data_IF_113384906686
#
_entry.id   IF_113384906686
#
_cell.length_a   1.000
_cell.length_b   1.000
_cell.length_c   1.000
_cell.angle_alpha   90.00
_cell.angle_beta   90.00
_cell.angle_gamma   90.00
#
_symmetry.space_group_name_H-M   'P 1'
#
loop_
_entity.id
_entity.type
_entity.pdbx_description
1 polymer ?
#
# COMPACT_ATOMS: atom_id res chain seq x y z
N UNK A 1 -1.58 23.10 11.05
CA UNK A 1 -2.12 21.44 10.68
C UNK A 1 -2.71 20.93 12.25
N UNK A 2 -3.94 20.88 11.08
CA UNK A 2 -4.93 20.57 12.56
C UNK A 2 -4.77 19.50 13.20
N UNK A 3 -5.03 19.36 14.67
CA UNK A 3 -4.35 18.07 15.45
C UNK A 3 -5.48 17.47 15.16
N UNK A 4 -5.27 16.06 14.98
CA UNK A 4 -6.42 15.27 15.10
C UNK A 4 -7.20 14.80 16.32
N UNK A 5 -7.64 14.78 17.15
CA UNK A 5 -8.57 14.67 18.19
C UNK A 5 -8.26 12.75 18.25
N UNK A 6 -7.80 12.64 19.20
CA UNK A 6 -7.54 11.07 19.17
C UNK A 6 -8.56 10.57 19.65
N UNK A 7 -9.45 11.20 20.79
CA UNK A 7 -10.20 10.41 21.30
C UNK A 7 -11.85 10.31 20.11
N UNK A 8 -12.10 11.58 19.07
CA UNK A 8 -12.58 11.20 18.34
C UNK A 8 -12.81 10.03 17.22
N UNK A 9 -11.35 9.24 17.23
CA UNK A 9 -11.52 8.08 16.35
C UNK A 9 -11.81 6.70 17.01
N UNK A 10 -12.35 6.12 16.28
CA UNK A 10 -12.53 4.73 16.79
C UNK A 10 -11.68 3.99 17.43
N UNK A 11 -11.90 2.54 18.42
CA UNK A 11 -10.94 2.07 18.80
C UNK A 11 -10.01 1.72 18.68
N UNK A 12 -9.89 0.90 17.51
CA UNK A 12 -8.94 0.12 16.50
C UNK A 12 -8.26 1.61 16.22
N UNK A 13 -8.30 2.23 15.86
CA UNK A 13 -7.50 3.66 15.21
C UNK A 13 -6.85 3.94 16.19
N UNK A 14 -7.33 4.18 17.31
CA UNK A 14 -6.67 5.02 18.33
C UNK A 14 -5.50 3.89 18.80
N UNK A 15 -5.89 2.95 19.31
CA UNK A 15 -4.55 1.63 19.35
C UNK A 15 -3.41 1.48 17.97
N UNK A 16 -3.74 1.40 17.08
CA UNK A 16 -2.94 2.09 16.00
C UNK A 16 -1.82 3.35 16.13
N UNK A 17 -2.91 4.60 16.17
CA UNK A 17 -1.59 5.66 16.75
C UNK A 17 -1.13 5.42 17.64
N UNK A 18 -1.95 5.46 19.11
CA UNK A 18 -0.90 4.78 20.26
C UNK A 18 0.83 4.22 19.75
N UNK A 19 0.07 3.24 19.33
CA UNK A 19 1.61 2.06 18.83
C UNK A 19 2.57 3.18 17.67
N UNK A 20 2.14 4.22 16.72
CA UNK A 20 3.23 4.62 16.13
C UNK A 20 3.48 6.07 16.67
N UNK A 21 3.20 6.11 18.00
CA UNK A 21 3.57 7.48 18.78
C UNK A 21 4.55 7.15 20.26
N UNK A 22 4.15 5.63 20.35
CA UNK A 22 4.88 5.02 21.37
C UNK A 22 6.85 4.90 21.08
N UNK A 23 7.61 5.06 21.42
CA UNK A 23 9.04 4.91 21.21
C UNK A 23 9.29 3.42 21.07
N UNK A 24 8.45 2.39 22.28
CA UNK A 24 9.19 1.52 22.85
C UNK A 24 8.25 0.33 22.06
N UNK A 25 7.25 0.60 21.47
CA UNK A 25 6.54 -0.44 20.91
C UNK A 25 7.33 -0.96 19.23
N UNK A 26 6.51 -1.91 18.93
CA UNK A 26 6.86 -2.89 17.49
C UNK A 26 6.99 -2.02 16.61
N UNK A 27 5.91 -0.87 16.46
CA UNK A 27 5.34 -0.28 15.29
C UNK A 27 6.22 0.51 15.09
N UNK A 28 6.26 1.45 16.16
CA UNK A 28 7.41 3.07 16.13
C UNK A 28 8.88 2.31 15.60
N UNK A 29 9.89 1.71 16.18
CA UNK A 29 10.78 0.93 16.23
C UNK A 29 11.31 0.09 14.71
N UNK A 30 10.25 -0.50 14.73
CA UNK A 30 10.09 -1.15 13.00
C UNK A 30 10.15 -0.07 11.76
N UNK A 31 9.27 1.29 11.54
CA UNK A 31 9.06 2.47 11.29
C UNK A 31 10.19 3.32 11.28
N UNK A 32 10.98 3.43 12.16
CA UNK A 32 11.64 4.64 12.72
C UNK A 32 13.30 3.84 12.13
N UNK A 33 13.87 3.26 11.67
CA UNK A 33 14.76 1.89 11.49
C UNK A 33 16.14 3.05 10.07
N UNK A 34 15.22 4.58 9.86
CA UNK A 34 16.25 5.39 9.14
C UNK A 34 16.65 6.11 9.90
N UNK A 35 18.05 7.02 10.32
CA UNK A 35 18.00 7.78 10.97
C UNK A 35 19.42 9.21 9.98
N UNK A 36 18.91 10.09 9.79
CA UNK A 36 17.40 11.45 10.24
C UNK A 36 16.64 10.95 9.55
N UNK A 37 15.47 10.44 10.18
CA UNK A 37 13.83 10.41 9.26
C UNK A 37 14.32 10.97 7.93
N UNK A 38 13.29 10.00 6.97
CA UNK A 38 13.53 10.28 5.38
C UNK A 38 12.14 11.30 5.26
N UNK A 39 12.95 12.36 4.25
CA UNK A 39 11.81 13.16 3.45
C UNK A 39 11.80 13.12 2.61
N UNK A 40 10.57 12.49 1.73
CA UNK A 40 10.34 11.89 0.89
C UNK A 40 9.48 13.01 -0.20
N UNK A 41 10.14 13.80 -0.01
CA UNK A 41 9.47 15.18 -0.84
C UNK A 41 10.73 16.05 -0.99
N UNK A 42 12.19 15.45 -0.91
CA UNK A 42 13.63 16.00 -1.21
C UNK A 42 14.25 15.17 -2.68
N UNK A 43 14.55 15.86 -3.52
CA UNK A 43 15.03 15.41 -5.20
C UNK A 43 15.54 14.52 -4.76
N UNK A 44 16.95 14.41 -3.58
CA UNK A 44 18.00 13.47 -3.63
C UNK A 44 17.43 11.96 -2.62
N UNK A 45 15.90 12.23 -2.01
CA UNK A 45 15.62 10.82 -1.70
C UNK A 45 14.66 10.37 -2.29
N UNK A 46 14.26 11.08 -3.20
CA UNK A 46 13.33 10.70 -4.56
C UNK A 46 14.08 9.44 -5.57
N UNK A 47 15.54 10.45 -5.59
CA UNK A 47 16.97 9.53 -6.29
C UNK A 47 16.94 8.20 -6.01
N UNK A 48 16.82 8.07 -5.08
CA UNK A 48 17.39 6.83 -4.04
C UNK A 48 16.80 5.93 -4.30
N UNK A 49 17.37 4.69 -4.67
CA UNK A 49 16.74 3.20 -4.73
C UNK A 49 16.26 2.59 -3.68
N UNK A 50 14.97 3.06 -3.23
CA UNK A 50 14.23 2.27 -2.36
C UNK A 50 13.15 1.64 -2.55
N UNK A 51 13.40 0.38 -3.06
CA UNK A 51 12.28 -0.35 -3.07
C UNK A 51 10.88 -0.64 -2.82
N UNK A 52 11.08 -0.71 -1.31
CA UNK A 52 10.21 -0.42 -0.16
C UNK A 52 9.28 0.92 -0.42
N UNK A 53 10.00 1.96 -0.74
CA UNK A 53 9.21 3.14 -0.41
C UNK A 53 9.09 4.47 -1.47
N UNK A 54 10.11 4.41 -2.23
CA UNK A 54 9.76 5.64 -3.39
C UNK A 54 9.63 5.36 -5.09
N UNK A 55 8.96 4.46 -4.75
CA UNK A 55 8.09 4.44 -6.36
C UNK A 55 7.36 5.59 -6.73
N UNK A 56 8.11 6.36 -7.50
CA UNK A 56 7.49 7.58 -8.59
C UNK A 56 7.06 7.53 -9.59
N UNK A 57 5.67 7.35 -10.15
CA UNK A 57 4.65 7.46 -11.15
C UNK A 57 3.78 8.38 -11.28
N UNK A 58 3.14 8.57 -12.36
CA UNK A 58 1.41 9.51 -12.33
C UNK A 58 0.73 8.15 -12.05
N UNK A 59 -0.23 8.61 -11.45
CA UNK A 59 -1.59 7.66 -11.50
C UNK A 59 -1.62 6.99 -12.68
N UNK A 60 -1.87 7.56 -14.15
CA UNK A 60 -1.93 6.85 -15.28
C UNK A 60 -0.89 5.80 -15.50
N UNK A 61 0.17 6.20 -15.46
CA UNK A 61 1.32 5.03 -15.48
C UNK A 61 0.96 3.90 -14.22
N UNK A 62 0.70 3.76 -13.02
CA UNK A 62 0.01 3.14 -12.29
C UNK A 62 -0.80 2.07 -12.32
N UNK A 63 -2.00 3.08 -13.34
CA UNK A 63 -2.82 2.27 -13.67
C UNK A 63 -2.55 1.11 -14.60
N UNK A 64 -1.93 1.73 -15.41
CA UNK A 64 -1.62 0.79 -16.78
C UNK A 64 -0.76 -0.20 -16.23
N UNK A 65 0.22 0.17 -15.11
CA UNK A 65 0.74 -1.18 -14.87
C UNK A 65 -0.16 -2.50 -14.18
N UNK A 66 -0.65 -1.78 -13.36
CA UNK A 66 -2.04 -2.97 -12.92
C UNK A 66 -3.02 -3.41 -14.09
N UNK A 67 -3.34 -2.77 -15.13
CA UNK A 67 -3.51 -3.22 -16.54
C UNK A 67 -3.08 -4.58 -16.93
N UNK A 68 -1.70 -4.06 -17.00
CA UNK A 68 -0.88 -4.92 -17.61
C UNK A 68 -0.53 -6.16 -16.70
N UNK A 69 -0.72 -6.11 -15.37
CA UNK A 69 -0.88 -7.21 -14.79
C UNK A 69 -2.10 -8.43 -15.26
N UNK A 70 -3.48 -7.55 -15.30
CA UNK A 70 -4.94 -8.34 -15.82
C UNK A 70 -4.80 -9.26 -17.34
N UNK A 71 -3.89 -8.21 -17.90
CA UNK A 71 -4.56 -8.34 -19.28
C UNK A 71 -3.48 -7.52 -20.62
N UNK A 72 -3.97 -7.09 -21.74
CA UNK A 72 -2.35 -6.43 -22.47
C UNK A 72 -3.37 -5.03 -22.54
N UNK A 73 -1.87 -4.26 -22.63
CA UNK A 73 -2.17 -2.97 -22.69
C UNK A 73 -0.90 -2.89 -23.64
N UNK A 74 -1.52 -1.89 -25.16
CA UNK A 74 -0.50 -1.36 -26.02
C UNK A 74 0.69 -2.64 -25.93
N UNK A 75 0.36 -3.83 -26.49
CA UNK A 75 0.92 -4.76 -27.12
C UNK A 75 1.59 -5.34 -26.02
N UNK A 76 1.63 -5.25 -24.22
CA UNK A 76 2.20 -5.30 -23.00
C UNK A 76 1.73 -6.36 -22.41
N UNK A 77 1.66 -7.42 -21.80
CA UNK A 77 1.46 -7.82 -20.75
C UNK A 77 2.62 -8.28 -19.61
N UNK A 78 2.58 -7.84 -18.38
CA UNK A 78 3.37 -8.38 -17.13
C UNK A 78 3.63 -9.65 -16.88
N UNK A 79 2.27 -9.98 -16.70
CA UNK A 79 3.06 -11.63 -15.73
C UNK A 79 1.42 -12.27 -17.16
N UNK A 80 1.67 -13.64 -17.08
CA UNK A 80 0.94 -14.53 -17.35
C UNK A 80 -0.42 -15.18 -16.15
N UNK A 81 -1.43 -15.05 -17.18
CA UNK A 81 -2.18 -15.71 -16.20
C UNK A 81 -2.39 -16.78 -14.82
N UNK A 82 -1.36 -17.51 -15.27
CA UNK A 82 -0.77 -18.56 -14.29
C UNK A 82 -0.16 -17.76 -13.35
N UNK A 83 1.21 -17.05 -13.83
CA UNK A 83 1.82 -16.56 -12.87
C UNK A 83 0.96 -15.37 -11.72
N UNK A 84 -0.41 -14.55 -12.62
CA UNK A 84 -0.84 -14.06 -11.51
C UNK A 84 -2.17 -14.83 -10.57
N UNK A 85 -2.21 -15.63 -10.93
CA UNK A 85 -2.75 -16.72 -10.16
C UNK A 85 -2.01 -16.86 -8.95
N UNK A 86 -0.99 -17.26 -9.25
CA UNK A 86 0.11 -17.69 -8.30
C UNK A 86 0.30 -16.64 -7.12
N UNK A 87 0.78 -15.43 -7.88
CA UNK A 87 1.20 -14.21 -7.28
C UNK A 87 -0.29 -13.62 -6.28
N UNK A 88 -1.25 -13.94 -6.58
CA UNK A 88 -2.51 -13.16 -6.12
C UNK A 88 -3.45 -14.99 -4.80
N UNK A 89 -3.00 -15.88 -5.02
CA UNK A 89 -3.07 -16.86 -4.20
C UNK A 89 -2.20 -16.42 -2.85
N UNK A 90 -3.56 -16.74 -1.78
CA UNK A 90 -3.07 -16.38 -0.45
C UNK A 90 -1.73 -16.93 0.32
N UNK A 91 -0.98 -16.42 0.58
CA UNK A 91 -0.42 -16.91 1.51
C UNK A 91 0.05 -16.51 2.82
N UNK A 92 -0.51 -15.61 3.63
CA UNK A 92 -0.54 -15.67 4.87
C UNK A 92 -1.63 -14.45 5.14
N UNK A 93 -2.29 -14.47 6.45
CA UNK A 93 -4.03 -13.88 6.62
C UNK A 93 -3.38 -13.35 8.32
N UNK A 94 -3.77 -12.54 8.70
CA UNK A 94 -3.97 -12.30 9.93
C UNK A 94 -3.88 -11.08 10.51
N UNK A 95 -4.06 -10.53 11.64
CA UNK A 95 -3.73 -8.94 12.67
C UNK A 95 -2.09 -9.10 12.26
N UNK A 96 -1.49 -7.72 11.54
CA UNK A 96 -0.07 -7.45 11.17
C UNK A 96 0.43 -6.85 12.98
N UNK A 97 1.29 -7.36 13.17
CA UNK A 97 2.21 -7.02 14.46
C UNK A 97 2.58 -5.65 14.62
N UNK A 98 3.11 -4.91 13.29
CA UNK A 98 3.66 -3.89 12.95
C UNK A 98 2.75 -2.69 12.70
N UNK A 99 1.66 -2.86 11.48
CA UNK A 99 0.80 -2.06 11.18
C UNK A 99 -0.33 -2.21 11.87
N UNK A 100 -0.60 -3.20 12.95
CA UNK A 100 -1.87 -3.23 13.82
C UNK A 100 -3.43 -3.27 13.38
N UNK A 101 -3.26 -4.05 12.01
CA UNK A 101 -4.57 -4.14 10.96
C UNK A 101 -4.50 -5.73 10.47
N UNK A 102 -5.75 -5.59 10.08
CA UNK A 102 -5.95 -6.88 10.16
C UNK A 102 -5.62 -7.40 8.13
N UNK A 103 -4.69 -7.83 7.80
CA UNK A 103 -3.84 -8.34 6.17
C UNK A 103 -4.41 -9.50 5.93
N UNK A 104 -4.32 -9.49 4.15
CA UNK A 104 -4.11 -10.40 3.54
C UNK A 104 -3.85 -10.76 2.37
N UNK A 105 -2.37 -11.46 2.41
CA UNK A 105 -1.49 -11.80 1.79
C UNK A 105 -0.92 -12.24 0.46
N UNK A 106 -1.02 -12.27 -0.74
CA UNK A 106 -0.20 -13.15 -1.73
C UNK A 106 1.46 -12.69 -1.94
N UNK A 107 1.37 -13.66 -2.80
CA UNK A 107 3.25 -13.20 -3.44
C UNK A 107 3.51 -11.68 -4.17
N UNK A 108 3.65 -10.73 -3.04
CA UNK A 108 3.69 -9.40 -3.19
C UNK A 108 2.57 -8.50 -3.56
N UNK A 109 1.06 -8.62 -3.18
CA UNK A 109 0.53 -8.28 -3.36
C UNK A 109 -0.68 -7.97 -1.58
N UNK A 110 -1.06 -6.83 -1.47
CA UNK A 110 -2.50 -7.33 -0.42
C UNK A 110 -3.59 -7.82 -1.16
N UNK A 111 -4.14 -8.36 -0.48
CA UNK A 111 -5.55 -9.16 -0.89
C UNK A 111 -6.79 -8.53 0.13
N UNK A 112 -8.42 -8.11 -0.51
CA UNK A 112 -8.65 -7.58 0.10
C UNK A 112 -9.42 -8.66 1.61
N UNK A 113 -9.72 -8.08 2.44
CA UNK A 113 -10.38 -8.27 4.23
C UNK A 113 -11.74 -7.83 3.99
N UNK A 114 -12.28 -8.52 5.05
CA UNK A 114 -13.89 -8.57 5.06
C UNK A 114 -13.56 -6.79 5.52
N UNK A 115 -12.93 -5.86 6.12
CA UNK A 115 -13.05 -4.78 7.04
C UNK A 115 -11.99 -4.04 6.05
N UNK A 116 -11.39 -4.25 4.72
CA UNK A 116 -10.74 -3.58 4.04
C UNK A 116 -10.89 -3.65 2.69
N UNK A 117 -11.97 -3.46 1.80
CA UNK A 117 -12.55 -3.65 0.75
C UNK A 117 -11.58 -2.44 -0.36
N UNK A 118 -11.28 -2.53 -1.49
CA UNK A 118 -10.55 -1.81 -1.94
C UNK A 118 -11.14 -1.49 -3.20
N UNK A 119 -11.88 -2.55 -4.02
CA UNK A 119 -13.01 -2.45 -4.99
C UNK A 119 -14.09 -4.00 -4.95
N UNK A 120 -13.43 -4.75 -4.84
CA UNK A 120 -14.22 -6.22 -5.24
C UNK A 120 -13.65 -6.98 -4.29
N UNK A 121 -13.77 -8.29 -3.92
CA UNK A 121 -13.34 -9.68 -3.49
C UNK A 121 -12.25 -10.25 -4.12
N UNK A 122 -11.80 -10.22 -5.47
CA UNK A 122 -11.39 -10.21 -6.70
C UNK A 122 -9.89 -9.67 -6.60
N UNK A 123 -10.40 -8.28 -6.50
CA UNK A 123 -9.46 -7.53 -6.78
C UNK A 123 -7.82 -7.31 -5.70
N UNK A 124 -6.47 -7.33 -6.34
CA UNK A 124 -5.13 -7.19 -5.65
C UNK A 124 -4.43 -6.00 -5.94
N UNK A 125 -3.67 -5.35 -4.84
CA UNK A 125 -2.76 -4.86 -5.13
C UNK A 125 -2.22 -4.04 -3.62
N UNK A 126 -2.00 -2.54 -3.82
CA UNK A 126 -1.19 -2.53 -2.38
C UNK A 126 -1.82 -0.78 -1.82
N UNK A 127 -2.03 -0.41 -0.91
CA UNK A 127 -2.14 1.05 -0.19
C UNK A 127 -0.22 1.45 -0.18
N UNK A 128 -0.31 2.43 -0.35
CA UNK A 128 0.93 3.09 0.02
C UNK A 128 1.10 4.11 1.35
N UNK A 129 1.94 4.47 1.84
CA UNK A 129 2.53 6.04 2.53
C UNK A 129 1.86 7.11 1.97
N UNK A 130 0.64 7.97 2.89
CA UNK A 130 0.42 9.13 2.34
C UNK A 130 -0.85 8.88 1.40
N UNK A 131 -1.27 7.38 1.32
CA UNK A 131 -2.43 7.52 0.52
C UNK A 131 -2.61 7.00 -0.39
N UNK A 132 -1.13 7.17 -1.62
CA UNK A 132 -1.37 6.16 -2.83
C UNK A 132 -2.07 4.84 -2.71
N UNK A 133 -2.78 4.42 -3.90
CA UNK A 133 -3.07 2.80 -3.92
C UNK A 133 -2.96 2.84 -5.63
N UNK A 134 -2.85 1.31 -5.72
CA UNK A 134 -2.70 0.73 -6.96
C UNK A 134 -3.57 -0.59 -6.63
N UNK A 135 -4.24 -0.69 -7.57
CA UNK A 135 -5.10 -2.03 -7.70
C UNK A 135 -5.47 -2.61 -9.07
N UNK A 136 -5.46 -3.81 -9.29
CA UNK A 136 -6.53 -4.53 -10.28
C UNK A 136 -7.74 -5.59 -9.66
N UNK A 137 -8.76 -5.56 -10.71
CA UNK A 137 -9.53 -6.53 -10.14
C UNK A 137 -9.66 -7.42 -11.73
N UNK A 138 -9.57 -8.71 -11.74
CA UNK A 138 -9.18 -9.36 -12.81
C UNK A 138 -10.95 -9.94 -12.97
N UNK A 139 -11.79 -9.91 -12.28
CA UNK A 139 -13.34 -9.84 -12.42
C UNK A 139 -13.69 -9.08 -13.34
N UNK A 140 -13.72 -7.84 -13.46
CA UNK A 140 -13.92 -6.98 -13.71
C UNK A 140 -13.36 -6.13 -15.08
N UNK A 141 -12.41 -6.84 -15.16
CA UNK A 141 -11.14 -6.02 -16.06
C UNK A 141 -10.69 -4.56 -15.38
N UNK A 142 -11.55 -4.09 -13.93
CA UNK A 142 -10.47 -2.71 -13.31
C UNK A 142 -9.09 -2.51 -13.35
N UNK A 143 -8.89 -1.69 -13.41
CA UNK A 143 -7.31 -0.85 -13.18
C UNK A 143 -7.19 0.46 -12.26
N UNK A 144 -6.89 0.34 -11.29
CA UNK A 144 -6.66 1.85 -11.11
C UNK A 144 -5.80 2.16 -10.17
N UNK A 145 -5.13 3.70 -10.45
CA UNK A 145 -3.86 3.98 -9.74
C UNK A 145 -4.20 5.29 -9.42
N UNK A 146 -3.64 5.66 -7.83
CA UNK A 146 -3.69 7.05 -7.41
C UNK A 146 -2.62 7.34 -6.96
N UNK A 147 -2.05 8.72 -7.15
CA UNK A 147 -0.62 9.10 -6.33
C UNK A 147 -0.81 10.55 -5.83
N UNK A 148 -0.84 11.18 -4.25
CA UNK A 148 -0.40 11.84 -4.29
C UNK A 148 1.12 12.58 -5.39
N UNK A 149 0.61 14.24 -4.87
CA UNK A 149 1.43 15.35 -5.67
C UNK A 149 2.38 15.16 -4.39
N UNK A 150 2.58 15.11 -3.08
CA UNK A 150 3.17 15.41 -1.82
C UNK A 150 2.79 14.37 -0.62
N UNK A 151 3.90 13.88 -0.15
CA UNK A 151 3.99 13.41 1.05
C UNK A 151 3.52 13.90 2.08
N UNK A 152 2.06 14.12 2.94
CA UNK A 152 1.91 14.68 3.95
C UNK A 152 2.16 13.83 5.01
N UNK A 153 2.69 14.67 5.78
CA UNK A 153 3.40 14.25 7.70
C UNK A 153 2.31 14.13 8.35
N UNK A 154 1.26 12.94 8.63
CA UNK A 154 0.54 12.55 9.72
C UNK A 154 0.76 13.15 11.10
#
# INVERSE_FOLDING_TARGET
>A
MARIDLNALPEPMREVMAAYADPASLTRRSLAVVTPPLDHNRPQEQAAEMPATNGICTARALARFYAALIGEVDGHRILTAETLAAATAEQARGMDRILRVPVRIGTGFGLPTPDAFWYSPTAFGFPGRGGSLGFADPATGLAFGYVMNRVEEG
#
